data_IF_715294000674
#
_entry.id   IF_715294000674
#
_cell.length_a   1.000
_cell.length_b   1.000
_cell.length_c   1.000
_cell.angle_alpha   90.00
_cell.angle_beta   90.00
_cell.angle_gamma   90.00
#
_symmetry.space_group_name_H-M   'P 1'
#
loop_
_entity.id
_entity.type
_entity.pdbx_description
1 polymer ?
#
# COMPACT_ATOMS: atom_id res chain seq x y z
N UNK A 1 -3.03 -2.44 6.53
CA UNK A 1 -3.43 -1.71 8.20
C UNK A 1 -4.07 -2.03 8.79
N UNK A 2 -4.82 -3.47 9.13
CA UNK A 2 -5.85 -3.97 10.56
C UNK A 2 -5.13 -4.12 11.86
N UNK A 3 -3.46 -4.59 11.62
CA UNK A 3 -2.98 -4.52 12.98
C UNK A 3 -2.36 -3.12 13.68
N UNK A 4 -2.55 -2.12 12.51
CA UNK A 4 -2.14 -0.97 13.29
C UNK A 4 -3.55 -0.64 14.34
N UNK A 5 -4.42 -0.47 13.22
CA UNK A 5 -5.80 -0.32 13.72
C UNK A 5 -6.04 -0.64 15.18
N UNK A 6 -5.84 -1.90 15.35
CA UNK A 6 -6.04 -2.84 16.88
C UNK A 6 -5.16 -2.46 17.97
N UNK A 7 -3.76 -1.93 17.58
CA UNK A 7 -3.19 -1.45 18.36
C UNK A 7 -3.29 -0.48 19.02
N UNK A 8 -3.78 0.77 17.44
CA UNK A 8 -3.93 2.07 18.02
C UNK A 8 -5.49 2.12 18.87
N UNK A 9 -6.31 1.25 18.77
CA UNK A 9 -7.45 0.92 19.55
C UNK A 9 -7.17 0.74 21.46
N UNK A 10 -5.99 -0.53 21.23
CA UNK A 10 -5.39 -1.10 22.32
C UNK A 10 -4.69 0.27 22.92
N UNK A 11 -4.26 1.07 22.40
CA UNK A 11 -3.21 2.48 22.94
C UNK A 11 -4.14 3.15 23.39
N UNK A 12 -5.22 3.75 22.84
CA UNK A 12 -6.01 4.79 23.12
C UNK A 12 -6.91 3.97 24.17
N UNK A 13 -7.41 2.96 24.28
CA UNK A 13 -8.14 2.71 25.54
C UNK A 13 -7.23 2.66 26.87
N UNK A 14 -6.12 2.00 26.63
CA UNK A 14 -5.07 2.36 27.83
C UNK A 14 -4.52 3.73 27.94
N UNK A 15 -4.77 4.28 27.54
CA UNK A 15 -4.78 6.01 27.70
C UNK A 15 -5.71 6.85 28.62
N UNK A 16 -7.21 5.93 28.31
CA UNK A 16 -7.89 6.81 29.15
C UNK A 16 -8.24 5.62 30.04
N UNK A 17 -7.88 4.87 30.50
CA UNK A 17 -8.35 3.63 31.54
C UNK A 17 -7.48 3.73 32.64
N UNK A 18 -5.43 4.26 32.35
CA UNK A 18 -4.90 4.06 33.53
C UNK A 18 -4.12 5.43 33.86
N UNK A 19 -3.72 5.24 35.08
CA UNK A 19 -3.19 6.33 35.72
C UNK A 19 -1.86 7.04 34.91
N UNK A 20 -1.61 8.58 34.83
CA UNK A 20 -1.24 9.07 33.95
C UNK A 20 0.42 9.03 34.26
N UNK A 21 1.57 8.77 33.51
CA UNK A 21 3.42 8.85 33.51
C UNK A 21 3.31 10.42 33.54
N UNK A 22 2.54 11.22 33.26
CA UNK A 22 2.84 12.26 33.22
C UNK A 22 2.19 13.26 31.80
N UNK A 23 2.20 14.63 32.12
CA UNK A 23 1.58 15.61 31.09
C UNK A 23 2.35 16.47 30.83
N UNK A 24 2.24 16.21 29.42
CA UNK A 24 3.38 16.70 28.44
C UNK A 24 2.96 18.48 28.07
N UNK A 25 3.48 19.55 28.08
CA UNK A 25 3.29 21.17 27.92
C UNK A 25 2.65 20.91 26.66
N UNK A 26 1.28 21.05 26.24
CA UNK A 26 0.64 21.31 25.14
C UNK A 26 0.30 20.05 24.20
N UNK A 27 0.40 19.02 24.92
CA UNK A 27 -0.79 17.33 24.79
C UNK A 27 -1.37 17.02 25.54
N UNK A 28 -2.10 16.13 25.48
CA UNK A 28 -2.68 15.42 26.14
C UNK A 28 -2.05 14.13 27.04
N UNK A 29 -2.58 13.03 27.83
CA UNK A 29 -1.94 12.24 28.77
C UNK A 29 -0.73 11.58 27.69
N UNK A 30 0.16 11.08 28.47
CA UNK A 30 0.98 10.03 27.81
C UNK A 30 0.70 8.66 28.20
N UNK A 31 0.52 8.02 26.78
CA UNK A 31 0.24 6.75 26.93
C UNK A 31 1.13 5.77 27.98
N UNK A 32 1.12 4.99 28.86
CA UNK A 32 1.79 4.01 29.65
C UNK A 32 1.61 3.09 28.61
N UNK A 33 1.83 2.89 27.10
CA UNK A 33 2.34 1.45 26.01
C UNK A 33 3.32 1.74 25.95
N UNK A 34 4.16 0.46 25.64
CA UNK A 34 5.37 0.09 25.46
C UNK A 34 5.46 0.91 23.92
N UNK A 35 6.77 1.21 23.18
CA UNK A 35 6.52 1.43 21.90
C UNK A 35 6.76 0.50 21.08
N UNK A 36 7.69 -0.84 21.94
CA UNK A 36 7.47 -2.08 20.90
C UNK A 36 6.46 -2.63 20.42
N UNK A 37 5.75 -2.18 20.75
CA UNK A 37 4.28 -2.66 20.25
C UNK A 37 4.29 -2.30 18.13
N UNK A 38 4.48 -1.65 18.29
CA UNK A 38 5.36 -0.26 17.03
C UNK A 38 5.92 -1.21 15.90
N UNK A 39 7.11 -1.68 16.39
CA UNK A 39 7.90 -3.05 15.65
C UNK A 39 7.56 -4.13 15.05
N UNK A 40 5.90 -4.56 15.85
CA UNK A 40 5.10 -5.70 15.21
C UNK A 40 4.41 -5.31 13.91
N UNK A 41 3.56 -4.08 13.98
CA UNK A 41 3.51 -3.76 12.80
C UNK A 41 4.21 -3.08 11.71
N UNK A 42 5.87 -2.91 12.10
CA UNK A 42 6.54 -2.39 10.90
C UNK A 42 7.27 -3.45 10.89
N UNK A 43 7.29 -4.96 11.12
CA UNK A 43 7.70 -6.25 10.59
C UNK A 43 6.98 -6.69 9.87
N UNK A 44 5.32 -6.31 9.74
CA UNK A 44 4.65 -7.31 9.19
C UNK A 44 4.08 -6.50 8.01
N UNK A 45 4.36 -5.22 7.86
CA UNK A 45 4.18 -4.37 7.00
C UNK A 45 5.44 -5.02 5.68
N UNK A 46 6.64 -4.66 6.54
CA UNK A 46 8.00 -5.06 5.58
C UNK A 46 8.16 -6.40 4.83
N UNK A 47 7.40 -7.18 5.82
CA UNK A 47 7.27 -8.65 5.14
C UNK A 47 6.18 -8.38 4.02
N UNK A 48 4.98 -7.87 4.18
CA UNK A 48 4.34 -8.26 3.00
C UNK A 48 4.57 -7.13 2.31
N UNK A 49 5.54 -5.73 2.48
CA UNK A 49 5.87 -4.90 0.98
C UNK A 49 7.25 -6.07 0.23
N UNK A 50 8.06 -6.79 1.01
CA UNK A 50 8.94 -7.25 0.10
C UNK A 50 8.69 -8.56 -0.62
N UNK A 51 7.32 -9.39 -0.37
CA UNK A 51 7.08 -10.07 -1.15
C UNK A 51 5.84 -9.65 -2.61
N UNK A 52 5.28 -8.29 -1.89
CA UNK A 52 4.37 -7.67 -3.23
C UNK A 52 5.64 -7.57 -4.00
N UNK A 53 6.86 -6.55 -3.95
CA UNK A 53 7.81 -5.62 -4.70
C UNK A 53 8.04 -6.43 -6.02
N UNK A 54 8.57 -8.19 -5.10
CA UNK A 54 9.29 -9.42 -5.34
C UNK A 54 8.09 -9.34 -6.35
N UNK A 55 7.01 -9.93 -6.25
CA UNK A 55 5.60 -10.15 -7.15
C UNK A 55 5.71 -9.64 -8.39
N UNK A 56 5.68 -8.60 -8.04
CA UNK A 56 5.00 -7.64 -9.07
C UNK A 56 6.59 -7.05 -9.92
N UNK A 57 7.83 -7.54 -9.77
CA UNK A 57 8.89 -7.37 -10.76
C UNK A 57 8.87 -8.29 -11.36
N UNK A 58 8.81 -9.63 -10.86
CA UNK A 58 8.70 -10.96 -11.73
C UNK A 58 7.65 -11.00 -12.15
N UNK A 59 6.74 -10.52 -12.26
CA UNK A 59 5.40 -10.78 -13.18
C UNK A 59 5.58 -9.51 -14.22
N UNK A 60 5.80 -8.50 -14.03
CA UNK A 60 6.45 -7.22 -15.20
C UNK A 60 7.78 -8.29 -16.24
N UNK A 61 8.49 -9.12 -15.48
CA UNK A 61 9.62 -9.23 -16.19
C UNK A 61 9.18 -10.31 -16.79
N UNK A 62 8.56 -11.35 -16.61
CA UNK A 62 7.60 -12.36 -17.61
C UNK A 62 6.72 -12.18 -18.92
N UNK A 63 5.75 -11.35 -18.13
CA UNK A 63 5.03 -10.45 -19.12
C UNK A 63 4.78 -9.47 -20.28
N UNK A 64 5.61 -8.83 -20.04
CA UNK A 64 6.10 -7.54 -20.90
C UNK A 64 7.11 -8.43 -22.04
N UNK A 65 6.94 -8.04 -23.42
CA UNK A 65 7.98 -8.57 -24.65
C UNK A 65 8.99 -8.15 -24.29
N UNK A 66 9.73 -9.03 -24.66
CA UNK A 66 11.75 -8.75 -24.42
C UNK A 66 12.17 -7.31 -24.60
N UNK A 67 11.52 -6.45 -25.71
CA UNK A 67 11.88 -5.26 -25.78
C UNK A 67 11.09 -4.11 -25.21
N UNK A 68 10.65 -4.71 -24.25
CA UNK A 68 9.45 -3.36 -23.52
C UNK A 68 10.28 -3.69 -22.02
N UNK A 69 11.30 -4.92 -21.17
CA UNK A 69 11.48 -4.66 -20.02
C UNK A 69 12.12 -3.20 -19.44
N UNK A 70 12.80 -2.78 -19.97
CA UNK A 70 13.09 -1.14 -19.44
C UNK A 70 11.88 -0.42 -18.96
N UNK A 71 10.43 -0.25 -19.98
CA UNK A 71 9.45 0.40 -19.26
C UNK A 71 8.84 -0.48 -17.72
N UNK A 72 9.07 -1.26 -17.94
CA UNK A 72 8.66 -2.50 -16.31
C UNK A 72 9.14 -1.46 -15.28
N UNK A 73 10.21 -1.14 -15.21
CA UNK A 73 10.87 -0.12 -13.90
C UNK A 73 10.04 0.71 -14.11
N UNK A 74 9.83 1.74 -15.24
CA UNK A 74 8.92 2.89 -15.01
C UNK A 74 8.05 3.02 -14.71
N UNK A 75 7.40 1.95 -14.75
CA UNK A 75 5.75 1.62 -14.92
C UNK A 75 5.49 1.55 -13.06
N UNK A 76 6.57 0.51 -12.34
CA UNK A 76 6.68 0.24 -11.12
C UNK A 76 6.95 1.75 -10.37
N UNK A 77 7.80 2.72 -10.66
CA UNK A 77 8.23 3.85 -10.13
C UNK A 77 6.82 5.11 -10.38
N UNK A 78 6.35 5.07 -11.55
CA UNK A 78 5.34 5.90 -11.55
C UNK A 78 3.91 5.48 -10.52
N UNK A 79 3.77 3.66 -10.54
CA UNK A 79 2.81 3.21 -9.51
C UNK A 79 3.25 4.07 -8.13
N UNK A 80 4.50 4.26 -7.69
CA UNK A 80 4.58 4.62 -6.36
C UNK A 80 4.69 6.03 -6.07
N UNK A 81 4.86 6.71 -7.10
CA UNK A 81 4.46 8.32 -7.35
C UNK A 81 3.52 8.57 -7.41
N UNK A 82 2.38 7.46 -8.08
CA UNK A 82 0.62 7.41 -7.89
C UNK A 82 0.14 7.29 -6.75
N UNK A 83 0.74 6.59 -5.65
CA UNK A 83 0.38 6.02 -4.75
C UNK A 83 0.42 7.16 -3.21
N UNK A 84 1.70 7.92 -3.87
CA UNK A 84 2.05 8.86 -3.19
C UNK A 84 1.36 10.51 -3.71
N UNK A 85 0.33 10.61 -4.01
CA UNK A 85 -0.54 11.14 -4.44
C UNK A 85 -1.91 11.34 -4.27
N UNK A 86 -2.18 9.68 -4.30
CA UNK A 86 -3.23 9.37 -3.58
C UNK A 86 -3.34 9.18 -2.16
N UNK A 87 -2.13 9.11 -1.49
CA UNK A 87 -2.34 9.29 0.03
C UNK A 87 -2.29 10.62 0.41
N UNK A 88 -1.61 11.33 -0.03
CA UNK A 88 -2.24 12.84 0.33
C UNK A 88 -3.20 13.58 0.30
N UNK A 89 -4.23 13.51 -1.45
CA UNK A 89 -5.20 13.31 -1.42
C UNK A 89 -5.87 12.82 -0.71
N UNK A 90 -6.17 11.67 0.05
CA UNK A 90 -6.75 10.99 1.10
C UNK A 90 -6.82 11.95 1.91
N UNK A 91 -5.65 11.85 2.55
CA UNK A 91 -5.29 12.74 3.68
C UNK A 91 -6.05 13.97 3.60
N UNK A 92 -5.54 14.59 2.74
CA UNK A 92 -6.88 15.95 2.41
C UNK A 92 -8.20 15.76 2.53
N UNK A 93 -8.65 15.06 1.88
CA UNK A 93 -9.90 14.59 2.33
C UNK A 93 -10.94 14.55 3.98
N UNK A 94 -9.41 13.18 4.06
CA UNK A 94 -10.00 13.64 5.54
C UNK A 94 -9.98 14.49 6.19
N UNK A 95 -8.87 14.89 6.38
CA UNK A 95 -8.97 16.85 7.12
C UNK A 95 -10.20 17.58 6.58
N UNK A 96 -10.31 17.52 5.51
CA UNK A 96 -11.68 18.69 5.02
C UNK A 96 -12.80 18.39 5.81
N UNK A 97 -13.26 16.76 5.77
CA UNK A 97 -14.03 16.22 6.21
C UNK A 97 -14.45 16.30 7.85
N UNK A 98 -13.29 15.98 8.09
CA UNK A 98 -12.98 16.23 9.74
C UNK A 98 -12.78 17.57 10.53
N UNK A 99 -12.95 18.26 9.70
CA UNK A 99 -12.19 19.49 10.32
C UNK A 99 -12.84 20.78 10.66
N UNK A 100 -15.04 19.94 10.46
CA UNK A 100 -16.04 20.47 10.45
C UNK A 100 -16.74 21.06 12.23
N UNK A 101 -15.94 19.74 13.03
CA UNK A 101 -15.70 19.69 14.31
C UNK A 101 -14.65 19.35 15.71
N UNK A 102 -14.79 20.57 16.68
CA UNK A 102 -13.74 20.08 17.48
C UNK A 102 -13.16 18.79 18.28
N UNK A 103 -14.54 18.01 18.59
CA UNK A 103 -14.64 16.98 18.94
C UNK A 103 -14.90 15.68 17.76
N UNK A 104 -14.32 15.90 16.74
CA UNK A 104 -14.67 14.35 15.85
C UNK A 104 -12.83 14.65 14.51
N UNK A 105 -12.14 15.59 14.95
CA UNK A 105 -10.89 15.22 14.20
C UNK A 105 -10.23 13.65 14.59
N UNK A 106 -10.06 13.14 13.32
CA UNK A 106 -9.47 12.20 13.12
C UNK A 106 -7.74 12.06 13.35
N UNK A 107 -7.40 13.09 12.47
CA UNK A 107 -5.64 13.62 12.20
C UNK A 107 -6.09 14.93 13.07
N UNK A 108 -5.78 14.71 14.33
CA UNK A 108 -5.73 15.71 15.50
C UNK A 108 -4.47 15.84 15.17
N UNK A 109 -3.62 17.26 15.65
CA UNK A 109 -2.18 17.63 16.52
C UNK A 109 -1.95 16.83 17.45
N UNK A 110 -3.13 16.61 18.15
CA UNK A 110 -3.01 15.50 19.39
C UNK A 110 -3.48 14.26 19.21
N UNK A 111 -2.72 13.10 19.24
CA UNK A 111 -3.05 11.89 19.29
C UNK A 111 -3.95 10.80 20.08
N UNK A 112 -4.14 11.58 21.21
CA UNK A 112 -4.75 11.67 22.03
C UNK A 112 -6.60 11.27 22.08
N UNK A 113 -6.51 13.10 21.43
CA UNK A 113 -7.67 13.37 20.92
C UNK A 113 -8.29 13.11 19.63
N UNK A 114 -7.07 12.79 18.59
CA UNK A 114 -7.22 11.80 17.35
C UNK A 114 -8.20 10.81 17.34
N UNK A 115 -9.18 10.06 16.83
CA UNK A 115 -9.53 8.96 16.21
C UNK A 115 -8.89 8.83 15.18
N UNK A 116 -7.52 8.56 15.40
CA UNK A 116 -6.64 7.76 14.22
C UNK A 116 -7.17 6.13 14.13
N UNK A 117 -7.26 5.62 15.17
CA UNK A 117 -8.01 4.44 14.64
C UNK A 117 -9.39 4.19 13.60
N UNK A 118 -10.41 5.18 13.31
CA UNK A 118 -10.64 5.00 12.38
C UNK A 118 -10.12 5.51 11.42
N UNK A 119 -9.68 6.75 10.71
CA UNK A 119 -8.44 6.38 9.88
C UNK A 119 -7.88 5.34 9.33
N UNK A 120 -7.17 4.62 10.35
CA UNK A 120 -6.26 2.94 9.97
C UNK A 120 -7.63 2.40 9.34
N UNK A 121 -8.73 2.09 9.76
CA UNK A 121 -9.78 1.24 9.61
C UNK A 121 -10.43 1.64 8.34
N UNK A 122 -10.18 2.93 7.83
CA UNK A 122 -10.29 3.36 6.60
C UNK A 122 -10.33 3.00 5.61
N UNK A 123 -8.53 2.77 6.05
CA UNK A 123 -7.61 2.54 4.89
C UNK A 123 -7.56 0.95 4.48
N UNK A 124 -7.76 0.15 5.79
CA UNK A 124 -8.18 -0.89 5.83
C UNK A 124 -9.50 -1.49 4.97
N UNK A 125 -10.40 -0.43 4.78
CA UNK A 125 -11.31 -0.99 3.79
C UNK A 125 -11.23 -0.52 2.80
N UNK A 126 -10.28 0.37 2.04
CA UNK A 126 -9.76 0.41 0.75
C UNK A 126 -8.89 -0.40 0.50
N UNK A 127 -7.93 -1.13 1.58
CA UNK A 127 -6.88 -2.15 1.00
C UNK A 127 -7.24 -3.57 0.49
N UNK A 128 -8.85 -3.59 1.54
CA UNK A 128 -9.67 -4.85 1.69
C UNK A 128 -10.26 -5.02 0.04
N UNK A 129 -11.09 -3.78 -0.28
CA UNK A 129 -11.55 -3.76 -1.98
C UNK A 129 -10.76 -3.15 -2.60
N UNK A 130 -9.32 -2.75 -3.07
CA UNK A 130 -8.33 -3.01 -3.81
C UNK A 130 -8.10 -4.70 -3.92
N UNK A 131 -8.07 -5.35 -2.65
CA UNK A 131 -7.24 -6.87 -2.91
C UNK A 131 -8.86 -7.38 -3.99
N UNK A 132 -9.96 -7.22 -3.33
CA UNK A 132 -11.10 -7.72 -4.24
C UNK A 132 -11.03 -7.48 -5.33
N UNK A 133 -10.66 -6.33 -5.86
CA UNK A 133 -10.47 -5.64 -7.45
C UNK A 133 -10.06 -6.41 -8.24
N UNK A 134 -8.20 -6.50 -6.87
CA UNK A 134 -6.95 -7.65 -8.03
C UNK A 134 -7.21 -8.73 -7.69
N UNK A 135 -7.89 -9.65 -7.02
CA UNK A 135 -8.84 -10.75 -7.29
C UNK A 135 -9.50 -11.24 -8.34
N UNK A 136 -10.42 -10.20 -9.11
CA UNK A 136 -11.08 -10.40 -9.75
C UNK A 136 -10.60 -10.38 -10.89
N UNK A 137 -9.50 -9.55 -11.17
CA UNK A 137 -8.49 -8.94 -12.39
C UNK A 137 -7.71 -10.71 -12.57
N UNK A 138 -7.06 -10.58 -11.24
CA UNK A 138 -6.13 -11.55 -11.73
C UNK A 138 -6.89 -13.41 -12.34
N UNK A 139 -8.10 -12.94 -11.74
CA UNK A 139 -9.01 -14.31 -12.41
C UNK A 139 -9.10 -14.68 -13.91
N UNK A 140 -9.27 -13.16 -14.38
CA UNK A 140 -9.78 -12.84 -15.65
C UNK A 140 -8.68 -13.19 -16.63
N UNK A 141 -7.52 -12.70 -16.02
CA UNK A 141 -6.34 -12.51 -16.66
C UNK A 141 -5.86 -13.61 -16.88
N UNK A 142 -5.32 -13.56 -18.78
CA UNK A 142 -5.19 -15.03 -19.65
C UNK A 142 -3.16 -14.79 -19.27
N UNK A 143 -2.67 -15.37 -18.90
CA UNK A 143 -1.28 -15.83 -18.59
C UNK A 143 -0.38 -15.76 -19.79
N UNK A 144 0.79 -15.04 -20.27
CA UNK A 144 1.87 -15.85 -21.52
C UNK A 144 2.39 -17.00 -21.26
N UNK A 145 1.70 -18.20 -21.61
CA UNK A 145 2.42 -19.43 -21.85
C UNK A 145 1.51 -20.50 -21.22
N UNK A 146 0.14 -20.34 -20.50
CA UNK A 146 -0.94 -21.48 -20.37
C UNK A 146 -1.79 -21.74 -21.81
N UNK A 147 -0.93 -21.96 -22.47
CA UNK A 147 -1.41 -23.08 -23.97
C UNK A 147 -1.55 -22.17 -25.06
N UNK A 148 -1.07 -21.66 -26.02
CA UNK A 148 -0.39 -21.99 -27.05
C UNK A 148 0.64 -21.05 -28.04
N UNK A 149 1.82 -22.20 -27.92
CA UNK A 149 3.11 -21.64 -28.19
C UNK A 149 2.92 -21.10 -29.51
N UNK A 150 2.71 -20.30 -29.92
CA UNK A 150 3.24 -19.18 -31.43
C UNK A 150 4.47 -18.74 -30.75
N UNK A 151 5.41 -19.55 -30.95
CA UNK A 151 6.83 -18.76 -30.38
C UNK A 151 7.30 -17.73 -31.49
N UNK A 152 7.48 -16.39 -30.87
CA UNK A 152 7.55 -15.93 -31.62
C UNK A 152 9.26 -15.60 -31.64
N UNK A 153 9.14 -16.50 -32.90
CA UNK A 153 10.72 -16.04 -33.50
C UNK A 153 11.19 -14.96 -33.69
N UNK A 154 12.19 -15.05 -32.56
CA UNK A 154 13.31 -13.30 -33.50
C UNK A 154 13.46 -12.86 -34.84
N UNK A 155 12.77 -12.15 -35.72
CA UNK A 155 13.40 -11.76 -36.60
C UNK A 155 14.86 -12.01 -36.58
N UNK A 156 15.71 -11.70 -35.78
CA UNK A 156 17.22 -11.80 -35.55
C UNK A 156 18.03 -13.37 -35.55
N UNK A 157 16.80 -14.66 -35.91
CA UNK A 157 17.67 -15.61 -36.11
C UNK A 157 16.85 -16.32 -37.76
N UNK A 158 16.74 -15.36 -38.31
CA UNK A 158 15.98 -15.34 -39.80
C UNK A 158 17.34 -15.60 -40.27
N UNK A 159 17.46 -16.60 -41.18
CA UNK A 159 18.63 -16.54 -42.06
C UNK A 159 18.53 -15.28 -43.07
N UNK A 160 19.58 -14.93 -43.56
CA UNK A 160 19.59 -13.59 -43.90
C UNK A 160 19.22 -13.43 -44.95
N UNK A 161 19.05 -14.44 -46.27
CA UNK A 161 18.17 -14.78 -47.08
C UNK A 161 16.78 -13.80 -47.71
N UNK A 162 16.08 -13.52 -46.17
CA UNK A 162 14.61 -12.92 -46.35
C UNK A 162 14.67 -11.15 -46.12
N UNK A 163 15.76 -10.34 -46.00
CA UNK A 163 15.66 -9.09 -45.35
C UNK A 163 15.81 -8.40 -46.81
N UNK A 164 15.33 -8.96 -47.83
CA UNK A 164 14.91 -7.79 -48.50
C UNK A 164 13.49 -7.86 -49.42
N UNK A 165 12.68 -8.38 -48.81
CA UNK A 165 11.31 -8.84 -49.66
C UNK A 165 10.21 -7.97 -47.81
N UNK A 166 9.76 -7.08 -48.81
CA UNK A 166 8.80 -6.11 -48.61
C UNK A 166 8.79 -5.81 -46.86
#
# INVERSE_FOLDING_TARGET
MFVAAVVETKRRNVAHLKPTLGIEKGKDVISPMSGYWLVIQMVVTGISEGFAVIGIVEFFYEQFPKNMKSFAGSFFYCGFAMSSYLSSILISIVHRTTNEGLARNWLAQDLNKGKLDYFYYLCMGLEVLNLIYYLMVAKWYKYKGSGDETIDVPLEDMPTTYKHVV
#
